data_IF_559445171738
#
_entry.id   IF_559445171738
#
_cell.length_a   1.000
_cell.length_b   1.000
_cell.length_c   1.000
_cell.angle_alpha   90.00
_cell.angle_beta   90.00
_cell.angle_gamma   90.00
#
_symmetry.space_group_name_H-M   'P 1'
#
loop_
_entity.id
_entity.type
_entity.pdbx_description
1 polymer ?
#
# COMPACT_ATOMS: atom_id res chain seq x y z
N UNK A 1 19.30 5.92 20.35
CA UNK A 1 19.21 5.82 18.73
C UNK A 1 17.78 5.61 18.66
N UNK A 2 16.95 6.36 17.38
CA UNK A 2 15.37 6.27 16.98
C UNK A 2 15.49 4.77 16.66
N UNK A 3 14.62 4.35 16.58
CA UNK A 3 13.47 3.06 16.52
C UNK A 3 13.27 2.92 14.66
N UNK A 4 14.27 2.31 13.93
CA UNK A 4 14.02 1.76 12.58
C UNK A 4 12.77 1.32 12.24
N UNK A 5 12.00 1.76 11.86
CA UNK A 5 10.35 2.08 11.96
C UNK A 5 9.98 1.56 10.09
N UNK A 6 9.11 0.60 10.06
CA UNK A 6 8.08 1.02 8.83
C UNK A 6 6.84 0.67 9.39
N UNK A 7 5.94 1.27 8.26
CA UNK A 7 4.75 1.84 8.30
C UNK A 7 4.13 1.15 7.23
N UNK A 8 2.89 0.07 7.58
CA UNK A 8 1.89 -0.40 6.74
C UNK A 8 0.96 -1.24 6.74
N UNK A 9 -0.08 -0.34 5.89
CA UNK A 9 -1.68 -0.04 5.92
C UNK A 9 -2.32 -1.37 5.03
N UNK A 10 -3.03 -1.70 5.55
CA UNK A 10 -3.46 -2.93 4.68
C UNK A 10 -3.28 -4.14 5.32
N UNK A 11 -2.38 -3.84 6.22
CA UNK A 11 -1.63 -5.25 6.52
C UNK A 11 -2.20 -6.60 7.28
N UNK A 12 -3.48 -6.88 7.11
CA UNK A 12 -4.01 -7.90 7.70
C UNK A 12 -4.45 -9.02 6.46
N UNK A 13 -3.83 -8.54 5.34
CA UNK A 13 -4.70 -9.80 4.03
C UNK A 13 -3.48 -9.30 2.90
N UNK A 14 -3.49 -10.40 2.39
CA UNK A 14 -2.82 -9.65 0.61
C UNK A 14 -1.70 -9.24 0.52
N UNK A 15 -0.97 -8.43 -0.17
CA UNK A 15 0.06 -7.77 -0.09
C UNK A 15 0.43 -7.54 0.71
N UNK A 16 -0.29 -6.46 1.77
CA UNK A 16 0.06 -5.92 3.05
C UNK A 16 1.02 -6.85 4.17
N UNK A 17 -0.07 -8.02 4.22
CA UNK A 17 0.28 -8.87 5.18
C UNK A 17 1.82 -9.67 4.40
N UNK A 18 1.85 -9.79 3.36
CA UNK A 18 2.83 -10.44 2.69
C UNK A 18 4.28 -9.52 2.58
N UNK A 19 3.99 -8.02 2.57
CA UNK A 19 5.43 -6.74 2.77
C UNK A 19 5.83 -7.05 4.31
N UNK A 20 5.08 -7.38 5.41
CA UNK A 20 5.19 -7.76 6.30
C UNK A 20 6.25 -8.77 6.66
N UNK A 21 6.22 -9.66 6.61
CA UNK A 21 6.67 -10.87 6.62
C UNK A 21 7.96 -10.41 5.91
N UNK A 22 7.83 -10.33 4.34
CA UNK A 22 9.37 -9.90 4.14
C UNK A 22 10.19 -8.82 4.26
N UNK A 23 9.71 -7.94 4.98
CA UNK A 23 10.57 -6.81 5.87
C UNK A 23 11.04 -7.40 6.98
N UNK A 24 10.37 -8.09 7.76
CA UNK A 24 10.84 -8.67 9.01
C UNK A 24 12.41 -10.03 8.74
N UNK A 25 11.39 -10.48 7.42
CA UNK A 25 12.28 -11.43 7.39
C UNK A 25 14.04 -11.31 7.15
N UNK A 26 14.00 -9.81 6.16
CA UNK A 26 15.29 -8.78 6.44
C UNK A 26 15.86 -8.35 7.12
N UNK A 27 15.70 -8.33 8.46
CA UNK A 27 16.12 -8.21 9.90
C UNK A 27 16.92 -6.73 9.80
N UNK A 28 16.17 -5.70 9.28
CA UNK A 28 16.63 -4.59 8.84
C UNK A 28 15.98 -3.09 9.80
N UNK A 29 14.52 -3.87 10.44
CA UNK A 29 14.04 -2.73 11.07
C UNK A 29 13.66 -3.40 12.56
N UNK A 30 13.72 -2.31 13.80
CA UNK A 30 13.06 -2.88 14.80
C UNK A 30 12.16 -2.60 15.15
N UNK A 31 11.02 -2.25 14.68
CA UNK A 31 9.88 -2.26 14.57
C UNK A 31 8.85 -2.07 13.33
N UNK A 32 7.78 -2.73 13.73
CA UNK A 32 7.12 -2.59 11.82
C UNK A 32 5.26 -2.44 12.50
N UNK A 33 4.65 -0.75 12.34
CA UNK A 33 3.73 0.02 12.60
C UNK A 33 3.00 -0.86 11.68
N UNK A 34 1.57 -1.74 11.58
CA UNK A 34 0.58 -2.18 11.28
C UNK A 34 -0.62 -1.56 11.11
N UNK A 35 -1.28 -1.42 10.27
CA UNK A 35 -2.80 -0.37 10.54
C UNK A 35 -3.70 -1.21 9.40
N UNK A 36 -4.49 -1.84 10.21
CA UNK A 36 -5.85 -2.44 9.64
C UNK A 36 -7.01 -2.76 9.99
N UNK A 37 -8.29 -2.70 9.85
CA UNK A 37 -9.33 -2.76 10.46
C UNK A 37 -9.54 -4.26 11.45
N UNK A 38 -8.93 -5.12 11.09
CA UNK A 38 -9.09 -6.69 11.80
C UNK A 38 -8.16 -6.82 12.76
N UNK A 39 -8.37 -6.22 13.55
CA UNK A 39 -7.25 -6.26 14.53
C UNK A 39 -6.20 -8.10 14.75
N UNK A 40 -7.42 -8.73 15.43
CA UNK A 40 -7.17 -10.68 15.09
C UNK A 40 -6.45 -10.63 14.27
N UNK A 41 -6.44 -10.44 13.02
CA UNK A 41 -5.39 -10.54 12.01
C UNK A 41 -4.07 -10.46 12.11
N UNK A 42 -3.86 -8.91 12.58
CA UNK A 42 -2.63 -8.69 12.62
C UNK A 42 -2.07 -9.33 13.78
N UNK A 43 -2.66 -9.83 14.91
CA UNK A 43 -2.36 -10.37 16.19
C UNK A 43 -1.46 -11.65 15.73
N UNK A 44 -2.54 -12.48 14.91
CA UNK A 44 -2.50 -13.50 14.31
C UNK A 44 -0.73 -13.06 13.37
N UNK A 45 -0.71 -11.84 12.25
CA UNK A 45 0.49 -11.72 11.59
C UNK A 45 1.25 -11.68 12.81
N UNK A 46 1.61 -10.89 13.93
CA UNK A 46 2.86 -10.59 15.02
C UNK A 46 2.82 -12.23 15.81
N UNK A 47 2.69 -13.18 15.63
CA UNK A 47 2.96 -14.62 15.61
C UNK A 47 3.82 -15.11 14.80
N UNK A 48 4.12 -14.42 13.46
CA UNK A 48 3.95 -15.13 12.59
C UNK A 48 6.04 -14.48 12.29
N UNK A 49 5.93 -13.36 12.63
CA UNK A 49 7.45 -12.44 12.32
C UNK A 49 7.74 -12.20 13.32
N UNK A 50 9.17 -12.03 13.04
CA UNK A 50 10.63 -12.02 13.94
C UNK A 50 10.28 -10.25 14.63
N UNK A 51 10.28 -9.91 13.81
CA UNK A 51 10.65 -7.82 13.72
C UNK A 51 9.08 -7.88 15.04
N UNK A 52 8.85 -6.88 15.98
CA UNK A 52 7.83 -6.21 16.67
C UNK A 52 6.68 -5.71 15.76
N UNK A 53 5.59 -6.16 16.20
CA UNK A 53 4.44 -5.56 15.43
C UNK A 53 4.50 -4.40 16.57
N UNK A 54 3.49 -3.01 16.08
CA UNK A 54 2.69 -2.24 16.56
C UNK A 54 1.69 -2.00 16.03
N UNK A 55 0.13 -2.69 16.67
CA UNK A 55 -1.07 -3.04 16.06
C UNK A 55 -1.73 -1.72 16.06
N UNK A 56 -2.30 -1.37 15.27
CA UNK A 56 -3.64 -0.21 14.98
C UNK A 56 -4.69 -0.87 14.00
N UNK A 57 -6.09 -1.49 15.01
CA UNK A 57 -6.68 -1.71 14.39
C UNK A 57 -7.75 -0.79 14.44
N UNK A 58 -7.71 -0.30 13.51
CA UNK A 58 -8.61 0.83 12.97
C UNK A 58 -8.62 1.13 11.74
N UNK A 59 -9.79 1.51 11.03
CA UNK A 59 -9.85 2.22 9.56
C UNK A 59 -9.41 3.40 9.50
N UNK A 60 -8.83 3.43 8.54
CA UNK A 60 -8.27 4.78 7.33
C UNK A 60 -9.31 5.93 7.49
N UNK A 61 -10.56 5.62 7.69
CA UNK A 61 -11.44 6.88 7.04
C UNK A 61 -11.71 7.19 8.84
N UNK A 62 -11.27 6.80 9.94
CA UNK A 62 -11.26 7.06 11.30
C UNK A 62 -10.34 8.34 12.01
N UNK A 63 -10.23 9.79 11.18
CA UNK A 63 -9.33 10.92 11.61
C UNK A 63 -9.31 10.46 13.02
N UNK A 64 -9.20 9.94 14.16
CA UNK A 64 -8.67 9.73 15.67
C UNK A 64 -7.62 8.86 15.19
N UNK A 65 -7.45 7.81 14.40
CA UNK A 65 -6.54 7.34 14.12
C UNK A 65 -4.85 8.20 13.70
N UNK A 66 -5.40 9.49 12.85
CA UNK A 66 -4.17 9.70 12.62
C UNK A 66 -3.69 11.00 13.47
N UNK A 67 -5.13 11.54 14.14
CA UNK A 67 -4.52 12.33 15.68
C UNK A 67 -3.44 11.30 16.59
N UNK A 68 -3.88 10.09 16.84
CA UNK A 68 -3.11 9.41 17.63
C UNK A 68 -2.01 9.39 17.12
N UNK A 69 -1.28 8.93 15.81
CA UNK A 69 0.12 8.56 14.71
C UNK A 69 0.61 9.75 14.87
N UNK A 70 -0.03 11.08 14.75
CA UNK A 70 0.96 12.32 14.86
C UNK A 70 1.06 12.30 16.17
N UNK A 71 0.83 12.19 17.20
CA UNK A 71 0.87 12.14 18.30
C UNK A 71 2.49 11.33 19.32
N UNK A 72 1.94 9.92 18.44
CA UNK A 72 3.17 9.09 18.71
C UNK A 72 4.38 9.67 18.23
N UNK A 73 4.32 9.59 16.87
CA UNK A 73 5.36 10.18 15.94
C UNK A 73 6.06 11.37 16.47
N UNK A 74 5.55 12.43 17.08
CA UNK A 74 5.84 13.41 17.51
C UNK A 74 7.08 13.57 18.87
N UNK A 75 5.71 12.69 19.69
CA UNK A 75 6.91 12.11 20.61
C UNK A 75 7.99 11.20 20.51
N UNK A 76 8.16 10.01 19.68
CA UNK A 76 8.92 9.15 20.05
C UNK A 76 10.04 9.64 18.38
N UNK A 77 9.77 10.16 17.99
CA UNK A 77 10.09 10.66 16.37
C UNK A 77 11.02 9.20 16.30
N UNK A 78 9.87 8.35 15.48
CA UNK A 78 10.92 7.00 14.86
C UNK A 78 11.57 8.00 13.58
N UNK A 79 12.45 6.70 13.30
CA UNK A 79 13.08 6.82 12.27
C UNK A 79 12.32 5.67 11.04
N UNK A 80 11.42 6.69 10.38
CA UNK A 80 11.12 5.85 9.25
C UNK A 80 11.32 5.82 8.09
N UNK A 81 11.78 4.25 7.61
CA UNK A 81 12.97 3.97 6.58
C UNK A 81 11.93 3.03 5.00
N UNK A 82 10.84 3.25 5.86
CA UNK A 82 9.53 2.69 4.95
C UNK A 82 8.34 3.06 5.29
N UNK A 83 6.98 3.58 4.22
CA UNK A 83 5.99 3.49 4.17
C UNK A 83 5.11 2.78 3.67
N UNK A 84 4.60 1.85 2.80
CA UNK A 84 3.59 1.08 2.26
C UNK A 84 2.19 1.53 2.42
N UNK A 85 1.59 2.31 1.19
CA UNK A 85 0.31 2.63 1.61
C UNK A 85 -0.08 1.67 0.59
N UNK A 86 -0.69 0.21 1.09
CA UNK A 86 -1.28 -0.64 0.51
C UNK A 86 -2.89 -0.95 0.72
N UNK A 87 -3.25 -0.28 1.64
CA UNK A 87 -4.65 -0.21 2.16
C UNK A 87 -5.82 0.27 0.60
N UNK A 88 -6.56 -0.46 0.06
CA UNK A 88 -7.28 -0.16 -0.78
C UNK A 88 -8.65 -1.11 -1.27
N UNK A 89 -9.58 -0.58 -1.92
CA UNK A 89 -10.50 -1.63 -2.27
C UNK A 89 -10.90 -1.08 -4.06
N UNK A 90 -11.34 -2.30 -4.30
CA UNK A 90 -12.47 -1.77 -5.69
C UNK A 90 -13.42 -2.72 -5.81
N UNK A 91 -14.21 -1.82 -6.62
CA UNK A 91 -15.66 -2.66 -7.17
C UNK A 91 -15.55 -3.03 -8.73
N UNK A 92 -15.78 -4.16 -9.04
CA UNK A 92 -16.14 -4.24 -10.46
C UNK A 92 -17.36 -4.03 -11.20
N UNK A 93 -17.85 -2.77 -11.44
CA UNK A 93 -19.16 -2.67 -11.78
C UNK A 93 -19.04 -1.14 -12.83
N UNK A 94 -20.22 -1.08 -13.79
CA UNK A 94 -20.61 0.37 -13.82
C UNK A 94 -20.88 1.39 -13.28
N UNK A 95 -20.52 2.68 -13.36
CA UNK A 95 -20.63 3.51 -12.45
C UNK A 95 -21.78 4.38 -12.60
N UNK A 96 -22.79 3.63 -13.35
CA UNK A 96 -24.55 3.72 -13.18
C UNK A 96 -24.83 3.07 -11.92
N UNK A 97 -24.27 1.95 -12.01
CA UNK A 97 -24.86 0.50 -10.97
C UNK A 97 -24.07 0.69 -9.28
N UNK A 98 -23.29 1.34 -9.49
CA UNK A 98 -22.14 1.30 -8.91
C UNK A 98 -23.07 2.75 -7.48
N UNK A 99 -22.74 2.58 -6.45
CA UNK A 99 -23.89 3.03 -5.17
C UNK A 99 -22.52 4.47 -4.71
N UNK A 100 -23.24 5.79 -4.68
CA UNK A 100 -22.66 6.88 -4.66
C UNK A 100 -21.49 6.73 -3.21
N UNK A 101 -21.60 5.78 -2.44
CA UNK A 101 -21.47 5.80 -0.71
C UNK A 101 -20.04 4.59 -1.08
N UNK A 102 -20.23 3.64 -2.02
CA UNK A 102 -19.19 2.84 -2.01
C UNK A 102 -18.24 3.54 -3.20
N UNK A 103 -18.20 4.37 -4.28
CA UNK A 103 -17.65 5.15 -4.89
C UNK A 103 -17.02 6.39 -4.16
N UNK A 104 -17.57 7.23 -3.51
CA UNK A 104 -16.75 7.73 -2.39
C UNK A 104 -16.10 7.28 -1.35
N UNK A 105 -16.26 6.72 -0.71
CA UNK A 105 -15.48 5.70 0.11
C UNK A 105 -14.35 4.66 -0.26
N UNK A 106 -14.28 4.66 -1.74
CA UNK A 106 -13.24 4.07 -2.72
C UNK A 106 -12.75 4.98 -2.79
N UNK A 107 -12.62 6.66 -3.30
CA UNK A 107 -11.90 7.16 -3.41
C UNK A 107 -11.15 7.73 -2.35
N UNK A 108 -12.23 7.59 -1.14
CA UNK A 108 -11.61 8.30 0.18
C UNK A 108 -10.18 6.81 0.76
N UNK A 109 -10.04 5.76 0.38
CA UNK A 109 -9.64 4.89 0.98
C UNK A 109 -8.54 4.99 0.23
N UNK A 110 -8.65 4.99 -1.29
CA UNK A 110 -7.23 4.36 -2.14
C UNK A 110 -6.47 6.24 -2.46
N UNK A 111 -7.15 7.20 -2.21
CA UNK A 111 -6.73 8.40 -2.24
C UNK A 111 -6.37 9.21 -1.45
N UNK A 112 -7.29 9.79 -0.50
CA UNK A 112 -6.97 10.63 0.57
C UNK A 112 -5.99 9.85 1.79
N UNK A 113 -6.66 8.70 1.89
CA UNK A 113 -5.68 8.02 3.18
C UNK A 113 -4.06 7.88 2.86
N UNK A 114 -3.49 7.34 1.64
CA UNK A 114 -2.19 7.60 1.33
C UNK A 114 -1.51 8.98 1.25
N UNK A 115 -2.20 9.95 0.95
CA UNK A 115 -2.02 11.27 1.29
C UNK A 115 -1.70 11.86 2.51
N UNK A 116 -2.84 11.24 3.35
CA UNK A 116 -2.46 11.19 4.73
C UNK A 116 -1.38 10.80 5.45
N UNK A 117 -1.62 9.85 5.04
CA UNK A 117 -0.34 8.93 5.74
C UNK A 117 1.77 9.10 5.18
N UNK A 118 1.48 9.65 3.54
CA UNK A 118 2.48 10.18 3.41
C UNK A 118 2.84 11.78 4.45
N UNK A 119 1.52 12.27 3.92
CA UNK A 119 1.92 13.50 5.14
C UNK A 119 2.36 13.22 6.59
N UNK A 120 1.62 12.55 7.27
CA UNK A 120 2.35 11.89 8.33
C UNK A 120 3.77 11.65 8.81
N UNK A 121 4.06 10.49 7.60
CA UNK A 121 5.34 10.08 7.85
C UNK A 121 6.48 11.00 7.43
N UNK A 122 6.42 11.47 6.38
CA UNK A 122 7.50 12.33 5.66
C UNK A 122 8.61 13.15 6.61
N UNK A 123 7.49 13.88 7.22
CA UNK A 123 8.85 14.78 8.53
C UNK A 123 9.59 13.43 9.09
N UNK A 124 9.52 12.74 9.66
CA UNK A 124 10.53 11.42 10.22
C UNK A 124 11.16 10.46 8.74
N UNK A 125 10.89 10.79 8.02
CA UNK A 125 11.78 9.80 6.91
C UNK A 125 13.12 10.52 6.85
N UNK A 126 14.61 9.89 6.24
CA UNK A 126 15.64 10.80 6.03
C UNK A 126 16.07 10.16 4.84
N UNK A 127 16.96 10.41 4.51
CA UNK A 127 17.94 10.07 3.09
C UNK A 127 18.22 8.15 3.33
N UNK A 128 17.87 8.11 2.18
CA UNK A 128 17.63 6.49 2.48
C UNK A 128 16.73 5.67 2.37
N UNK A 129 15.31 6.41 3.44
CA UNK A 129 13.99 6.29 3.30
C UNK A 129 13.34 5.86 2.01
N UNK A 130 11.78 5.03 1.91
CA UNK A 130 11.16 4.73 1.05
C UNK A 130 9.61 5.17 0.87
N UNK A 131 8.90 5.00 0.01
CA UNK A 131 7.63 5.09 0.01
C UNK A 131 7.15 3.91 -1.27
N UNK A 132 6.26 2.84 -1.21
CA UNK A 132 5.13 2.33 -1.99
C UNK A 132 3.98 2.70 -1.96
N UNK A 133 3.16 3.22 -3.38
CA UNK A 133 2.35 3.07 -3.01
C UNK A 133 1.49 2.28 -3.96
N UNK A 134 0.99 1.04 -3.54
CA UNK A 134 -0.07 0.38 -3.80
C UNK A 134 -0.59 0.96 -5.45
N UNK A 135 -0.63 1.01 -6.47
CA UNK A 135 -1.38 1.77 -7.34
C UNK A 135 -1.78 0.04 -7.80
N UNK A 136 -2.18 0.16 -9.31
CA UNK A 136 -2.69 -1.30 -9.89
C UNK A 136 -2.24 -0.59 -11.75
N UNK A 137 -2.43 -2.06 -12.35
CA UNK A 137 -2.50 -1.96 -13.74
C UNK A 137 -3.82 -1.25 -14.41
N UNK A 138 -4.84 -0.92 -13.50
CA UNK A 138 -5.90 -0.56 -13.73
C UNK A 138 -5.90 1.18 -13.81
N UNK A 139 -5.03 1.62 -13.36
CA UNK A 139 -4.57 3.02 -13.39
C UNK A 139 -4.03 3.37 -14.64
N UNK A 140 -3.33 2.53 -15.57
CA UNK A 140 -2.65 2.57 -16.80
C UNK A 140 -3.95 3.21 -17.75
N UNK A 141 -4.80 2.78 -17.94
CA UNK A 141 -6.04 2.30 -18.58
C UNK A 141 -7.00 2.61 -18.36
N UNK A 142 -7.62 3.71 -19.13
CA UNK A 142 -9.19 3.79 -18.85
C UNK A 142 -9.98 2.17 -18.90
N UNK A 143 -10.62 1.87 -18.20
CA UNK A 143 -11.30 0.13 -18.23
C UNK A 143 -12.74 0.36 -17.53
N UNK A 144 -13.15 0.51 -18.94
CA UNK A 144 -15.35 -0.11 -18.42
C UNK A 144 -15.28 -1.22 -17.48
N UNK A 145 -16.48 -1.03 -16.23
CA UNK A 145 -16.58 -1.97 -15.25
C UNK A 145 -15.80 -1.56 -13.72
N UNK A 146 -14.46 -0.77 -13.98
CA UNK A 146 -13.63 -0.80 -13.10
C UNK A 146 -13.46 1.42 -13.29
N UNK A 147 -14.41 1.91 -13.54
CA UNK A 147 -14.32 3.72 -13.66
C UNK A 147 -13.70 4.29 -12.47
N UNK A 148 -14.32 4.20 -11.35
CA UNK A 148 -13.74 4.69 -10.29
C UNK A 148 -12.68 4.12 -9.69
N UNK A 149 -12.53 2.94 -9.51
CA UNK A 149 -10.93 1.87 -8.92
C UNK A 149 -9.97 2.59 -10.18
N UNK A 150 -10.30 2.20 -11.28
CA UNK A 150 -8.96 3.06 -12.32
C UNK A 150 -8.69 4.52 -11.92
N UNK A 151 -9.62 5.34 -11.66
CA UNK A 151 -9.60 6.44 -11.65
C UNK A 151 -8.45 6.94 -10.52
N UNK A 152 -8.75 6.08 -9.11
CA UNK A 152 -7.98 6.13 -7.91
C UNK A 152 -6.93 5.54 -8.20
N UNK A 153 -6.18 4.52 -8.86
CA UNK A 153 -5.27 3.81 -8.84
C UNK A 153 -4.44 4.93 -10.45
N UNK A 154 -5.11 5.76 -10.86
CA UNK A 154 -4.19 6.90 -11.84
C UNK A 154 -3.71 7.95 -10.71
N UNK A 155 -4.71 8.42 -10.07
CA UNK A 155 -4.48 9.15 -8.86
C UNK A 155 -3.07 8.63 -7.88
N UNK A 156 -3.01 7.57 -7.80
CA UNK A 156 -1.60 7.38 -6.96
C UNK A 156 -0.53 6.92 -7.80
N UNK A 157 -0.59 6.91 -9.25
CA UNK A 157 0.33 6.41 -9.83
C UNK A 157 0.67 8.15 -10.42
N UNK A 158 0.19 8.96 -10.87
CA UNK A 158 0.75 10.28 -10.74
C UNK A 158 1.20 11.03 -9.54
N UNK A 159 0.53 11.19 -8.74
CA UNK A 159 0.86 11.19 -7.19
C UNK A 159 2.41 10.37 -6.77
N UNK A 160 2.52 9.69 -6.81
CA UNK A 160 3.59 9.12 -6.93
C UNK A 160 5.11 9.68 -7.63
N UNK A 161 4.70 9.59 -9.20
CA UNK A 161 6.00 9.74 -10.15
C UNK A 161 6.11 11.23 -9.54
N UNK A 162 4.90 12.07 -9.23
CA UNK A 162 5.47 13.77 -9.30
C UNK A 162 6.39 14.16 -7.51
N UNK A 163 5.71 12.56 -6.15
CA UNK A 163 6.67 13.66 -5.15
C UNK A 163 8.12 12.77 -5.56
N UNK A 164 7.79 12.00 -5.59
CA UNK A 164 9.28 11.04 -6.01
C UNK A 164 10.54 12.39 -6.77
N UNK A 165 9.49 13.16 -7.53
CA UNK A 165 10.69 14.41 -8.08
C UNK A 165 11.08 15.46 -6.80
N UNK A 166 9.89 15.39 -6.11
CA UNK A 166 9.80 16.12 -5.08
C UNK A 166 10.90 16.04 -4.02
N UNK A 167 10.83 14.79 -3.93
CA UNK A 167 11.54 14.26 -2.68
C UNK A 167 13.05 14.04 -3.36
N UNK A 168 13.82 14.10 -4.19
CA UNK A 168 14.91 13.60 -4.68
C UNK A 168 16.12 14.66 -4.36
N UNK A 169 15.97 15.46 -3.20
CA UNK A 169 16.85 16.54 -2.80
C UNK A 169 16.71 15.62 -1.58
N UNK A 170 15.89 15.56 -0.73
CA UNK A 170 15.81 14.62 0.49
C UNK A 170 16.46 13.17 0.40
N UNK A 171 16.58 12.68 -0.88
CA UNK A 171 16.93 11.21 -1.19
C UNK A 171 16.25 10.13 -0.39
N UNK A 172 14.75 10.49 -0.49
CA UNK A 172 13.40 9.50 -0.19
C UNK A 172 13.36 8.88 -1.94
N UNK A 173 12.85 8.00 -1.74
CA UNK A 173 12.31 7.45 -2.95
C UNK A 173 10.63 7.09 -2.94
N UNK A 174 9.84 7.64 -3.42
CA UNK A 174 8.72 7.13 -3.68
C UNK A 174 8.50 6.22 -5.34
N UNK A 175 7.79 5.44 -5.03
CA UNK A 175 7.22 4.28 -5.99
C UNK A 175 5.88 3.99 -6.15
N UNK A 176 5.43 3.82 -7.39
CA UNK A 176 3.97 3.25 -7.91
C UNK A 176 4.55 1.69 -8.05
N UNK A 177 3.68 0.71 -7.15
CA UNK A 177 3.51 -0.35 -7.63
C UNK A 177 2.28 -0.53 -7.75
N UNK A 178 2.10 -1.03 -9.53
CA UNK A 178 1.28 -1.43 -10.25
C UNK A 178 1.05 -3.04 -10.32
N UNK A 179 0.44 -3.51 -9.78
CA UNK A 179 0.30 -5.44 -10.19
C UNK A 179 -0.95 -5.45 -10.89
N UNK A 180 -1.06 -6.66 -11.88
CA UNK A 180 -1.98 -7.11 -11.86
C UNK A 180 -3.02 -7.78 -10.86
N UNK A 181 -4.24 -8.49 -11.23
CA UNK A 181 -5.04 -9.54 -10.23
C UNK A 181 -3.80 -10.10 -9.35
N UNK A 182 -3.64 -10.12 -8.13
CA UNK A 182 -3.04 -11.10 -7.20
C UNK A 182 -4.37 -12.63 -6.82
N UNK A 183 -3.41 -13.28 -7.40
CA UNK A 183 -4.09 -14.65 -6.50
C UNK A 183 -3.83 -14.98 -5.03
N UNK A 184 -4.44 -15.45 -4.11
CA UNK A 184 -4.24 -15.82 -2.69
C UNK A 184 -4.84 -14.80 -1.89
N UNK A 185 -5.43 -13.71 -2.63
CA UNK A 185 -5.98 -12.41 -1.56
C UNK A 185 -7.47 -12.41 -1.72
N UNK A 186 -7.79 -11.84 -0.72
CA UNK A 186 -9.28 -11.76 -0.67
C UNK A 186 -9.98 -10.22 -1.67
N UNK A 187 -8.95 -9.54 -2.10
CA UNK A 187 -9.12 -8.68 -3.32
C UNK A 187 -10.28 -8.85 -4.88
N UNK A 188 -9.69 -9.87 -5.44
CA UNK A 188 -11.16 -10.40 -6.58
C UNK A 188 -11.99 -10.54 -6.16
N UNK A 189 -12.39 -12.00 -4.56
CA UNK A 189 -13.86 -12.05 -4.85
C UNK A 189 -14.67 -10.50 -3.93
N UNK A 190 -14.08 -9.91 -3.54
CA UNK A 190 -14.15 -8.63 -2.68
C UNK A 190 -14.19 -7.65 -3.69
N UNK A 191 -14.06 -7.33 -4.97
CA UNK A 191 -14.26 -6.67 -6.01
C UNK A 191 -15.25 -7.17 -6.99
N UNK A 192 -16.17 -8.33 -6.76
CA UNK A 192 -17.12 -8.96 -7.26
C UNK A 192 -16.31 -9.62 -8.93
N UNK A 193 -14.83 -9.60 -8.95
CA UNK A 193 -14.15 -10.15 -9.96
C UNK A 193 -13.92 -11.83 -10.68
N UNK A 194 -14.56 -12.45 -9.76
CA UNK A 194 -14.36 -14.06 -9.64
C UNK A 194 -15.01 -14.23 -11.08
N UNK A 195 -14.57 -15.20 -11.76
CA UNK A 195 -15.06 -15.75 -13.04
C UNK A 195 -15.33 -14.33 -14.14
N UNK A 196 -14.79 -12.69 -13.83
CA UNK A 196 -14.72 -11.91 -14.82
C UNK A 196 -13.41 -11.79 -15.55
N UNK A 197 -12.58 -12.13 -14.65
CA UNK A 197 -10.90 -11.56 -15.11
C UNK A 197 -9.94 -12.82 -15.92
N UNK A 198 -9.35 -12.44 -17.08
CA UNK A 198 -8.43 -14.11 -17.46
C UNK A 198 -7.69 -14.07 -16.19
N UNK A 199 -7.60 -15.36 -15.80
CA UNK A 199 -6.20 -16.04 -15.21
C UNK A 199 -5.00 -15.74 -15.64
N UNK A 200 -4.82 -15.89 -17.11
CA UNK A 200 -3.42 -15.41 -18.11
C UNK A 200 -3.09 -14.34 -17.25
N UNK A 201 -1.82 -14.18 -16.63
CA UNK A 201 -0.83 -13.43 -15.89
C UNK A 201 -1.61 -13.18 -14.80
N UNK A 202 -2.09 -14.03 -13.80
CA UNK A 202 -2.76 -13.50 -12.48
C UNK A 202 -1.22 -14.25 -11.81
N UNK A 203 -0.75 -12.75 -10.50
CA UNK A 203 0.03 -13.01 -10.12
C UNK A 203 -0.16 -13.72 -8.67
N UNK A 204 1.33 -13.68 -7.91
CA UNK A 204 1.20 -14.57 -6.09
C UNK A 204 1.86 -13.23 -5.60
N UNK A 205 1.20 -13.30 -4.11
CA UNK A 205 1.83 -12.03 -3.56
C UNK A 205 3.21 -12.46 -2.95
N UNK A 206 3.49 -13.52 -3.24
CA UNK A 206 5.33 -13.09 -2.64
C UNK A 206 6.36 -12.63 -3.72
N UNK A 207 5.89 -13.09 -5.10
CA UNK A 207 6.84 -12.92 -5.96
C UNK A 207 6.79 -11.04 -6.26
N UNK A 208 5.32 -10.63 -6.28
CA UNK A 208 5.02 -9.34 -6.34
C UNK A 208 5.41 -8.63 -5.64
N UNK A 209 5.68 -8.79 -4.09
CA UNK A 209 6.02 -7.94 -3.00
C UNK A 209 7.89 -8.43 -3.25
N UNK A 210 8.24 -9.23 -3.45
CA UNK A 210 9.77 -9.42 -3.32
C UNK A 210 10.18 -8.47 -4.45
N UNK A 211 9.67 -8.45 -5.89
CA UNK A 211 9.98 -7.83 -7.05
C UNK A 211 9.72 -5.89 -6.99
N UNK A 212 8.92 -5.60 -6.13
CA UNK A 212 8.42 -4.47 -5.23
C UNK A 212 9.57 -4.36 -4.50
N UNK A 213 9.95 -4.55 -3.76
CA UNK A 213 11.13 -4.45 -2.99
C UNK A 213 12.31 -4.01 -3.47
N UNK A 214 12.59 -4.95 -4.13
CA UNK A 214 13.42 -4.94 -5.24
C UNK A 214 13.92 -3.73 -6.39
N UNK A 215 12.51 -3.40 -7.20
CA UNK A 215 12.26 -2.44 -7.73
C UNK A 215 12.73 -0.92 -6.94
N UNK A 216 12.34 -1.06 -6.03
CA UNK A 216 12.77 0.09 -5.06
C UNK A 216 14.28 0.70 -4.66
N UNK A 217 14.59 -0.18 -4.01
CA UNK A 217 16.31 -0.39 -3.92
C UNK A 217 16.90 0.14 -5.32
N UNK A 218 16.55 -0.38 -5.98
CA UNK A 218 17.14 -0.18 -7.91
C UNK A 218 16.72 1.16 -8.09
N UNK A 219 16.03 1.96 -7.25
CA UNK A 219 15.21 3.10 -7.85
C UNK A 219 14.35 3.38 -8.91
N UNK A 220 13.51 2.45 -9.12
CA UNK A 220 12.33 2.68 -9.91
C UNK A 220 11.55 3.44 -9.43
N UNK A 221 10.54 4.28 -10.27
CA UNK A 221 9.22 4.91 -9.83
C UNK A 221 8.07 4.01 -10.34
N UNK A 222 8.39 3.34 -10.91
CA UNK A 222 7.06 1.99 -11.73
C UNK A 222 7.85 0.92 -11.61
N UNK A 223 7.07 -0.03 -10.39
CA UNK A 223 7.22 -1.41 -10.25
C UNK A 223 6.08 -1.67 -11.17
N UNK A 224 6.28 -2.74 -12.27
CA UNK A 224 5.21 -3.85 -13.05
C UNK A 224 5.49 -4.61 -12.62
N UNK A 225 5.04 -5.92 -11.97
CA UNK A 225 5.21 -7.01 -12.13
C UNK A 225 4.68 -7.55 -12.94
N UNK A 226 5.33 -9.38 -13.18
CA UNK A 226 4.58 -9.88 -14.07
C UNK A 226 5.31 -9.88 -15.45
N UNK A 227 4.80 -10.98 -16.49
CA UNK A 227 4.92 -10.64 -17.75
C UNK A 227 4.33 -9.91 -18.95
N UNK A 228 2.72 -9.88 -18.39
CA UNK A 228 2.03 -8.73 -18.81
C UNK A 228 2.14 -7.31 -19.25
N UNK A 229 3.14 -6.30 -17.70
CA UNK A 229 4.02 -5.69 -17.77
C UNK A 229 5.12 -5.04 -18.96
N UNK A 230 5.42 -5.96 -19.83
CA UNK A 230 6.51 -5.58 -20.57
C UNK A 230 5.96 -5.53 -22.18
N UNK A 231 4.01 -5.42 -22.41
CA UNK A 231 3.90 -5.40 -23.50
C UNK A 231 3.53 -3.69 -23.27
#
# INVERSE_FOLDING_TARGET
ARMRTAVVTGASSGLGREFVKQLSEEGKLDEIWVIARRREKLEELASFVKTPLRIFGASLDDEGLYGLLSVLMEREKPDIRLLINNAGRGTMTTLDEETTEDAVSMIGLNCQAPVKMMKLCLPYMKEGAGIINVASVAGLLPLPDLAVYGATKAFLLSLSQAVNEEMKERNIHVMALCPYWIKDTEFIGKAGAEGRISEKGILNAEETVKKALEDLRHGETVSLPGKMAKL
#
